data_IF_352473672164
#
_entry.id   IF_352473672164
#
_cell.length_a   1.000
_cell.length_b   1.000
_cell.length_c   1.000
_cell.angle_alpha   90.00
_cell.angle_beta   90.00
_cell.angle_gamma   90.00
#
_symmetry.space_group_name_H-M   'P 1'
#
loop_
_entity.id
_entity.type
_entity.pdbx_description
1 polymer ?
#
# COMPACT_ATOMS: atom_id res chain seq x y z
N UNK A 1 -2.06 5.64 7.75
CA UNK A 1 -0.98 5.69 8.48
C UNK A 1 -0.72 6.72 7.98
N UNK A 2 -1.00 7.29 6.98
CA UNK A 2 -0.32 8.91 6.49
C UNK A 2 -0.46 9.44 8.10
N UNK A 3 -1.48 10.04 8.73
CA UNK A 3 -2.05 10.85 9.59
C UNK A 3 -1.38 10.25 10.88
N UNK A 4 -0.79 9.17 11.18
CA UNK A 4 0.17 8.21 12.18
C UNK A 4 1.71 8.55 11.98
N UNK A 5 1.92 8.86 10.89
CA UNK A 5 3.25 9.41 10.39
C UNK A 5 3.44 10.87 10.25
N UNK A 6 2.58 11.68 10.25
CA UNK A 6 2.53 13.15 11.07
C UNK A 6 2.88 13.41 12.22
N UNK A 7 1.49 12.55 12.96
CA UNK A 7 1.59 12.48 14.42
C UNK A 7 3.27 11.87 15.26
N UNK A 8 3.71 11.75 14.55
CA UNK A 8 5.17 10.80 14.84
C UNK A 8 5.71 12.03 14.76
N UNK A 9 6.28 12.45 13.35
CA UNK A 9 6.97 12.97 13.24
C UNK A 9 7.15 14.14 14.01
N UNK A 10 5.77 14.98 14.10
CA UNK A 10 5.91 15.99 15.16
C UNK A 10 6.45 15.76 16.42
N UNK A 11 5.85 14.74 16.87
CA UNK A 11 6.25 13.99 18.54
C UNK A 11 8.05 14.00 18.36
N UNK A 12 8.43 13.95 16.88
CA UNK A 12 9.98 13.94 16.71
C UNK A 12 10.59 15.03 16.74
N UNK A 13 9.91 15.94 16.01
CA UNK A 13 10.44 17.53 16.13
C UNK A 13 10.41 18.27 17.21
N UNK A 14 10.29 17.78 18.68
CA UNK A 14 9.69 18.18 19.81
C UNK A 14 8.47 19.13 20.06
N UNK A 15 7.46 18.73 19.12
CA UNK A 15 6.20 18.90 19.04
C UNK A 15 5.53 18.45 20.07
N UNK A 16 5.01 19.15 21.25
CA UNK A 16 4.22 18.80 22.34
C UNK A 16 2.43 18.23 21.98
N UNK A 17 2.61 16.89 21.27
CA UNK A 17 1.04 16.30 21.27
C UNK A 17 -0.25 16.46 21.64
N UNK A 18 0.32 16.43 23.28
CA UNK A 18 -0.84 16.54 24.18
C UNK A 18 -1.55 18.05 24.33
N UNK A 19 -0.88 18.87 23.89
CA UNK A 19 -1.69 20.14 23.87
C UNK A 19 -2.18 20.56 22.37
N UNK A 20 -2.29 20.14 21.41
CA UNK A 20 -2.93 20.74 19.86
C UNK A 20 -4.08 20.21 20.06
N UNK A 21 -4.29 18.91 20.36
CA UNK A 21 -6.05 18.62 20.34
C UNK A 21 -7.04 19.32 21.05
N UNK A 22 -6.75 19.84 21.92
CA UNK A 22 -7.71 20.70 23.13
C UNK A 22 -8.11 22.35 23.10
N UNK A 23 -6.78 23.01 22.54
CA UNK A 23 -7.09 24.08 22.42
C UNK A 23 -7.36 24.86 20.83
N UNK A 24 -8.56 24.83 19.79
CA UNK A 24 -8.99 25.77 19.21
C UNK A 24 -8.28 27.33 19.95
N UNK A 25 -6.73 27.47 19.42
CA UNK A 25 -6.15 28.81 19.17
C UNK A 25 -7.06 30.14 18.26
N UNK A 26 -8.23 31.07 19.44
CA UNK A 26 -8.63 31.77 19.00
C UNK A 26 -7.93 33.24 18.20
N UNK A 27 -6.86 32.94 18.26
CA UNK A 27 -5.46 33.83 17.90
C UNK A 27 -4.27 33.28 17.89
N UNK A 28 -4.02 33.66 16.74
CA UNK A 28 -3.20 33.20 15.92
C UNK A 28 -1.56 33.71 16.06
N UNK A 29 -1.19 33.93 17.14
CA UNK A 29 -0.21 34.94 17.60
C UNK A 29 1.23 34.61 16.73
N UNK A 30 1.24 33.32 16.78
CA UNK A 30 2.65 32.65 16.21
C UNK A 30 2.51 31.78 15.38
N UNK A 31 3.30 31.78 14.28
CA UNK A 31 3.00 30.52 13.20
C UNK A 31 4.03 29.23 13.61
N UNK A 32 3.60 27.89 14.20
CA UNK A 32 4.20 27.06 14.47
C UNK A 32 4.95 26.68 12.92
N UNK A 33 6.16 26.98 12.59
CA UNK A 33 7.46 26.44 11.71
C UNK A 33 7.58 24.62 12.37
N UNK A 34 6.61 23.88 11.40
CA UNK A 34 7.06 22.52 11.46
C UNK A 34 8.47 22.48 10.56
N UNK A 35 9.67 22.27 10.61
CA UNK A 35 10.76 21.92 10.09
C UNK A 35 10.43 20.86 8.51
N UNK A 36 9.53 19.83 8.82
CA UNK A 36 8.76 19.28 8.31
C UNK A 36 7.09 19.47 8.00
N UNK A 37 6.46 20.28 6.58
CA UNK A 37 5.41 20.45 6.29
C UNK A 37 4.19 19.12 5.63
N UNK A 38 3.17 19.09 6.00
CA UNK A 38 2.63 18.10 5.37
C UNK A 38 2.75 17.74 4.36
N UNK A 39 2.73 18.84 3.14
CA UNK A 39 3.08 18.80 1.75
C UNK A 39 4.24 17.77 1.68
N UNK A 40 5.52 18.12 2.30
CA UNK A 40 6.60 17.58 2.15
C UNK A 40 6.14 15.70 2.55
N UNK A 41 5.59 15.29 3.75
CA UNK A 41 5.05 14.08 3.36
C UNK A 41 4.03 13.52 2.35
N UNK A 42 3.30 14.24 1.84
CA UNK A 42 2.71 13.73 1.13
C UNK A 42 3.55 13.76 -0.78
N UNK A 43 3.88 14.84 -0.92
CA UNK A 43 5.35 14.62 -1.66
C UNK A 43 6.43 13.36 -1.62
N UNK A 44 6.69 13.23 -0.24
CA UNK A 44 7.34 11.65 0.23
C UNK A 44 5.89 10.49 -0.57
N UNK A 45 5.03 10.75 -0.23
CA UNK A 45 4.19 9.34 -0.30
C UNK A 45 4.16 9.68 -2.16
N UNK A 46 3.77 10.29 -2.52
CA UNK A 46 2.73 10.46 -4.40
C UNK A 46 4.07 10.43 -5.38
N UNK A 47 5.33 10.78 -5.15
CA UNK A 47 6.60 10.92 -5.68
C UNK A 47 6.68 9.30 -6.30
N UNK A 48 7.11 8.50 -5.16
CA UNK A 48 8.05 6.89 -5.69
C UNK A 48 6.45 6.42 -5.95
N UNK A 49 5.42 6.59 -5.49
CA UNK A 49 4.53 5.60 -6.24
C UNK A 49 4.24 5.97 -7.99
N UNK A 50 4.31 7.21 -8.27
CA UNK A 50 3.79 7.92 -9.77
C UNK A 50 5.12 7.32 -10.24
N UNK A 51 6.40 7.64 -9.87
CA UNK A 51 7.73 7.06 -10.71
C UNK A 51 7.77 5.17 -10.88
N UNK A 52 7.17 4.63 -10.26
CA UNK A 52 6.64 3.32 -9.98
C UNK A 52 5.95 3.27 -11.17
N UNK A 53 4.75 3.64 -11.53
CA UNK A 53 3.07 4.02 -12.10
C UNK A 53 3.95 4.25 -13.44
N UNK A 54 4.81 4.77 -13.56
CA UNK A 54 5.07 5.15 -14.92
C UNK A 54 6.44 4.15 -15.65
N UNK A 55 6.96 3.17 -14.39
CA UNK A 55 7.87 2.52 -14.92
C UNK A 55 7.73 1.31 -15.35
N UNK A 56 6.74 0.97 -14.02
CA UNK A 56 6.64 -0.39 -14.04
C UNK A 56 5.74 -1.79 -14.78
N UNK A 57 4.93 -0.84 -15.67
CA UNK A 57 4.44 -0.97 -16.88
C UNK A 57 5.24 -1.66 -18.16
N UNK A 58 6.38 -1.24 -18.00
CA UNK A 58 7.42 -1.27 -19.14
C UNK A 58 7.70 -3.05 -18.73
N UNK A 59 7.98 -3.29 -17.46
CA UNK A 59 8.44 -4.51 -16.84
C UNK A 59 7.32 -5.66 -16.19
N UNK A 60 6.20 -5.21 -16.21
CA UNK A 60 4.97 -6.03 -15.93
C UNK A 60 4.31 -7.38 -16.83
N UNK A 61 4.76 -7.11 -17.87
CA UNK A 61 4.84 -8.44 -18.77
C UNK A 61 5.78 -9.74 -18.12
N UNK A 62 6.62 -10.02 -17.53
CA UNK A 62 7.41 -10.54 -16.79
C UNK A 62 7.72 -11.24 -15.69
N UNK A 63 6.17 -10.96 -14.93
CA UNK A 63 6.64 -10.94 -13.41
C UNK A 63 4.95 -11.84 -13.04
N UNK A 64 4.52 -12.95 -12.65
CA UNK A 64 4.03 -13.36 -12.37
C UNK A 64 2.95 -12.83 -11.02
N UNK A 65 1.62 -12.53 -11.07
CA UNK A 65 0.86 -11.96 -10.33
C UNK A 65 1.13 -12.62 -8.75
N UNK A 66 1.32 -13.36 -8.33
CA UNK A 66 1.68 -14.30 -7.28
C UNK A 66 3.04 -13.56 -6.59
N UNK A 67 4.00 -13.31 -7.14
CA UNK A 67 4.86 -12.82 -6.67
C UNK A 67 4.77 -11.33 -6.48
N UNK A 68 4.57 -10.74 -7.44
CA UNK A 68 4.06 -8.79 -7.28
C UNK A 68 3.12 -8.67 -5.72
N UNK A 69 1.85 -9.73 -5.78
CA UNK A 69 0.97 -9.46 -4.73
C UNK A 69 1.77 -10.18 -3.35
N UNK A 70 2.17 -10.86 -3.06
CA UNK A 70 3.57 -11.41 -2.28
C UNK A 70 4.53 -10.27 -1.75
N UNK A 71 5.49 -9.42 -2.65
CA UNK A 71 6.40 -8.12 -2.95
C UNK A 71 5.56 -6.97 -2.33
N UNK A 72 4.37 -7.02 -2.54
CA UNK A 72 3.73 -5.85 -1.99
C UNK A 72 3.10 -6.02 -0.30
N UNK A 73 2.55 -7.05 0.15
CA UNK A 73 2.34 -7.20 1.26
C UNK A 73 3.75 -7.40 2.46
N UNK A 74 4.92 -7.89 1.66
CA UNK A 74 6.20 -7.49 2.64
C UNK A 74 6.40 -6.28 2.42
N UNK A 75 6.45 -5.32 1.57
CA UNK A 75 6.69 -4.08 1.13
C UNK A 75 5.97 -2.95 2.33
N UNK A 76 4.74 -3.59 2.90
CA UNK A 76 3.52 -2.91 3.40
C UNK A 76 3.67 -3.48 4.79
N UNK A 77 4.18 -4.10 5.26
CA UNK A 77 4.30 -4.78 6.06
C UNK A 77 5.70 -4.06 7.21
N UNK A 78 6.75 -3.86 5.78
CA UNK A 78 8.06 -3.57 6.60
C UNK A 78 7.54 -2.13 6.80
N UNK A 79 6.63 -1.29 6.13
CA UNK A 79 6.88 -0.20 5.94
C UNK A 79 5.87 0.07 7.54
N UNK A 80 5.14 -0.60 7.69
CA UNK A 80 4.29 -0.04 9.00
C UNK A 80 5.76 -0.71 10.07
N UNK A 81 6.59 -1.52 10.15
CA UNK A 81 7.67 -1.70 11.39
C UNK A 81 8.33 -0.62 11.13
N UNK A 82 8.75 -0.40 10.10
CA UNK A 82 9.78 0.89 9.51
C UNK A 82 9.23 2.29 10.25
N UNK A 83 7.74 3.18 9.98
CA UNK A 83 7.11 3.61 11.04
C UNK A 83 6.80 3.69 12.24
N UNK A 84 6.76 2.61 12.76
CA UNK A 84 6.62 2.42 14.06
C UNK A 84 7.28 2.46 14.77
N UNK A 85 9.02 1.42 14.55
CA UNK A 85 10.45 2.00 15.51
C UNK A 85 10.54 3.25 14.74
N UNK A 86 10.32 3.85 14.10
CA UNK A 86 11.02 5.20 14.18
C UNK A 86 11.68 6.03 15.21
N UNK A 87 13.11 6.27 14.98
CA UNK A 87 13.26 7.81 16.33
C UNK A 87 13.69 8.63 15.58
N UNK A 88 13.94 9.06 13.95
CA UNK A 88 14.26 10.58 13.76
C UNK A 88 13.14 10.26 12.23
N UNK A 89 13.14 11.50 12.08
CA UNK A 89 12.00 11.85 10.81
C UNK A 89 12.52 11.26 9.79
N UNK A 90 13.27 11.57 9.28
CA UNK A 90 14.00 10.76 8.05
C UNK A 90 13.25 9.38 7.88
N UNK A 91 13.76 8.93 9.38
CA UNK A 91 13.76 7.37 9.13
C UNK A 91 11.84 6.83 9.22
N UNK A 92 10.82 8.13 9.30
CA UNK A 92 9.79 7.99 9.34
C UNK A 92 9.47 8.02 7.98
N UNK A 93 10.08 9.03 7.00
CA UNK A 93 9.53 9.37 5.53
C UNK A 93 10.41 8.07 4.63
N UNK A 94 11.38 7.72 5.13
CA UNK A 94 11.82 6.06 4.53
C UNK A 94 10.85 5.27 4.35
N UNK A 95 10.16 4.81 5.67
CA UNK A 95 8.91 3.93 6.02
C UNK A 95 7.69 4.25 5.11
N UNK A 96 7.46 5.77 4.84
CA UNK A 96 6.56 6.17 3.91
C UNK A 96 6.95 5.93 2.45
N UNK A 97 7.71 5.95 2.20
CA UNK A 97 8.46 6.00 0.95
C UNK A 97 8.10 4.36 0.57
N UNK A 98 8.46 3.29 1.38
CA UNK A 98 8.32 2.25 1.07
C UNK A 98 6.86 1.20 0.90
N UNK A 99 6.10 1.94 1.97
CA UNK A 99 4.58 1.96 1.54
C UNK A 99 4.63 2.72 0.36
N UNK A 100 4.32 3.90 -0.23
CA UNK A 100 4.30 4.19 -1.59
C UNK A 100 4.67 3.64 -2.74
N UNK A 101 6.36 3.00 -2.67
CA UNK A 101 7.11 2.08 -3.76
C UNK A 101 5.55 0.58 -4.02
N UNK A 102 5.31 0.11 -2.49
CA UNK A 102 4.22 -0.94 -2.65
C UNK A 102 2.91 -0.92 -3.50
N UNK A 103 2.22 0.53 -2.52
CA UNK A 103 1.34 0.74 -3.19
C UNK A 103 1.17 1.23 -4.64
N UNK A 104 2.34 1.79 -5.27
CA UNK A 104 2.24 1.49 -6.61
C UNK A 104 2.11 0.41 -7.41
N UNK A 105 3.40 -0.48 -7.14
CA UNK A 105 3.20 -1.92 -7.96
C UNK A 105 1.70 -2.50 -8.13
N UNK A 106 1.24 -2.60 -6.70
CA UNK A 106 0.39 -2.87 -6.19
C UNK A 106 -0.99 -2.39 -6.79
N UNK A 107 -1.30 -1.09 -6.72
CA UNK A 107 -2.37 -0.68 -7.66
C UNK A 107 -2.74 -0.92 -9.32
N UNK A 108 -1.36 -0.74 -9.66
CA UNK A 108 -0.94 -1.02 -11.23
C UNK A 108 -1.16 -2.96 -11.22
N UNK A 109 -0.88 -3.66 -10.59
CA UNK A 109 -0.65 -4.88 -10.67
C UNK A 109 -2.62 -5.67 -10.27
N UNK A 110 -3.29 -5.11 -9.38
CA UNK A 110 -4.46 -5.33 -9.31
C UNK A 110 -5.56 -4.87 -10.05
N UNK A 111 -5.10 -3.64 -10.55
CA UNK A 111 -6.05 -3.24 -12.29
C UNK A 111 -5.83 -3.52 -13.20
N UNK A 112 -4.53 -4.11 -13.21
CA UNK A 112 -4.45 -5.08 -14.39
C UNK A 112 -4.84 -6.57 -14.31
N UNK A 113 -4.85 -6.53 -12.80
CA UNK A 113 -6.29 -8.08 -12.91
C UNK A 113 -7.43 -7.94 -12.72
N UNK A 114 -7.94 -6.94 -12.71
CA UNK A 114 -9.30 -6.66 -12.52
C UNK A 114 -9.63 -6.63 -13.76
N UNK A 115 -8.89 -6.15 -15.13
CA UNK A 115 -9.52 -6.24 -16.21
C UNK A 115 -10.03 -7.26 -17.04
N UNK A 116 -9.26 -8.56 -16.53
CA UNK A 116 -9.60 -9.76 -16.21
C UNK A 116 -10.93 -10.45 -16.35
N UNK A 117 -11.39 -9.47 -15.41
CA UNK A 117 -12.79 -9.83 -14.72
C UNK A 117 -13.95 -8.62 -15.22
N UNK A 118 -14.99 -9.15 -15.56
CA UNK A 118 -16.28 -8.34 -15.36
C UNK A 118 -15.64 -6.89 -15.03
N UNK A 119 -16.70 -5.81 -15.88
CA UNK A 119 -16.95 -4.06 -14.95
C UNK A 119 -16.91 -3.87 -13.85
N UNK A 120 -17.83 -4.86 -13.49
CA UNK A 120 -18.02 -4.65 -11.55
C UNK A 120 -16.77 -4.60 -11.05
N UNK A 121 -16.03 -5.62 -11.39
CA UNK A 121 -14.44 -5.53 -10.49
C UNK A 121 -13.83 -4.66 -10.35
N UNK A 122 -14.05 -3.89 -11.81
CA UNK A 122 -13.08 -2.58 -11.63
C UNK A 122 -13.92 -1.23 -10.86
N UNK A 123 -15.33 -1.18 -10.93
CA UNK A 123 -16.15 -0.57 -10.13
C UNK A 123 -16.06 -0.79 -8.21
N UNK A 124 -15.61 -2.44 -7.72
CA UNK A 124 -15.72 -2.51 -6.55
C UNK A 124 -13.94 -2.70 -5.98
N UNK A 125 -13.25 -2.28 -7.46
CA UNK A 125 -12.34 -1.85 -6.58
C UNK A 125 -11.89 -0.34 -6.58
N UNK A 126 -12.49 0.22 -7.18
CA UNK A 126 -12.91 2.04 -7.20
C UNK A 126 -13.27 2.30 -6.16
N UNK A 127 -14.44 1.54 -5.32
CA UNK A 127 -15.39 1.92 -4.35
C UNK A 127 -14.70 0.97 -3.34
N UNK A 128 -13.66 0.42 -3.13
CA UNK A 128 -12.98 -0.22 -2.25
C UNK A 128 -12.06 0.45 -1.45
N UNK A 129 -11.13 1.00 -2.14
CA UNK A 129 -10.23 1.82 -2.42
C UNK A 129 -10.70 3.48 -1.77
N UNK A 130 -11.79 3.66 -1.87
CA UNK A 130 -12.66 4.86 -1.26
C UNK A 130 -12.81 4.79 0.03
N UNK A 131 -13.79 3.47 0.06
CA UNK A 131 -14.43 3.06 1.32
C UNK A 131 -12.55 3.33 2.57
N UNK A 132 -12.00 2.80 2.18
CA UNK A 132 -10.19 2.15 2.88
C UNK A 132 -9.79 3.16 3.05
N UNK A 133 -9.94 4.70 2.55
CA UNK A 133 -9.67 5.89 2.89
C UNK A 133 -10.47 6.18 4.10
N UNK A 134 -12.11 6.42 4.19
CA UNK A 134 -12.71 6.61 5.11
C UNK A 134 -12.69 5.66 6.10
N UNK A 135 -12.32 4.31 5.94
CA UNK A 135 -12.57 3.49 7.54
C UNK A 135 -10.91 3.79 8.04
N UNK A 136 -9.86 3.86 7.09
CA UNK A 136 -8.67 3.95 7.74
C UNK A 136 -8.41 5.51 8.27
N UNK A 137 -9.15 6.66 8.20
CA UNK A 137 -9.19 7.89 8.89
C UNK A 137 -10.08 7.19 10.02
N UNK A 138 -11.22 7.00 10.58
CA UNK A 138 -12.14 6.98 11.29
C UNK A 138 -11.20 5.88 12.14
N UNK A 139 -11.07 4.62 11.71
CA UNK A 139 -9.75 3.69 12.68
C UNK A 139 -9.27 4.99 13.29
N UNK A 140 -7.93 5.32 12.95
CA UNK A 140 -7.11 6.00 13.50
C UNK A 140 -7.52 6.73 14.61
N UNK A 141 -8.40 8.02 14.23
CA UNK A 141 -9.08 8.94 14.84
C UNK A 141 -9.90 8.50 15.82
N UNK A 142 -11.04 6.86 16.17
CA UNK A 142 -10.94 6.46 17.07
C UNK A 142 -10.32 5.77 17.75
N UNK A 143 -8.68 4.91 17.44
CA UNK A 143 -7.99 4.48 18.12
C UNK A 143 -7.03 5.70 19.42
N UNK A 144 -7.04 6.97 18.48
CA UNK A 144 -6.09 7.85 18.70
C UNK A 144 -7.20 8.82 19.94
N UNK A 145 -8.72 8.71 20.34
CA UNK A 145 -9.26 9.56 21.04
C UNK A 145 -9.12 9.12 21.89
N UNK A 146 -9.24 10.41 22.96
CA UNK A 146 -8.54 10.71 24.28
C UNK A 146 -9.77 9.47 24.99
N UNK A 147 -11.21 9.47 24.50
CA UNK A 147 -12.18 9.44 25.16
C UNK A 147 -12.58 7.42 24.96
N UNK A 148 -12.05 6.80 24.60
CA UNK A 148 -11.73 5.47 24.22
C UNK A 148 -10.63 5.01 23.94
N UNK A 149 -9.43 5.11 23.39
CA UNK A 149 -8.10 4.46 23.39
C UNK A 149 -6.63 4.67 24.09
N UNK A 150 -6.68 5.94 24.23
CA UNK A 150 -5.30 7.11 24.53
C UNK A 150 -4.35 6.23 23.87
N UNK A 151 -4.21 5.53 22.94
CA UNK A 151 -3.11 4.66 22.36
C UNK A 151 -1.96 5.83 21.95
N UNK A 152 -0.73 5.55 21.91
CA UNK A 152 0.32 6.15 21.67
C UNK A 152 0.11 5.64 19.64
N UNK A 153 0.12 6.54 18.65
CA UNK A 153 0.22 6.49 16.64
C UNK A 153 0.80 5.37 16.43
N UNK A 154 2.28 4.74 17.07
CA UNK A 154 2.63 3.86 17.26
C UNK A 154 2.06 1.99 17.35
N UNK A 155 1.40 2.53 18.62
CA UNK A 155 0.47 1.35 18.91
C UNK A 155 -0.65 0.97 17.77
N UNK A 156 -1.22 1.94 17.60
CA UNK A 156 -2.36 2.24 15.92
C UNK A 156 -1.34 1.71 15.29
N UNK A 157 -0.34 2.03 14.53
CA UNK A 157 0.11 1.59 13.60
C UNK A 157 -0.24 0.46 13.73
N UNK A 158 0.94 -0.46 14.95
CA UNK A 158 0.93 -2.15 15.02
C UNK A 158 -0.28 -2.75 15.13
N UNK A 159 -1.49 -2.01 15.44
CA UNK A 159 -3.13 -2.89 15.06
C UNK A 159 -2.95 -2.84 13.92
N UNK A 160 -3.21 -1.94 12.96
CA UNK A 160 -3.12 -1.34 11.71
C UNK A 160 -2.92 -2.56 10.70
N UNK A 161 -1.86 -2.94 11.08
CA UNK A 161 -0.64 -4.44 10.57
C UNK A 161 -1.28 -5.67 10.51
N UNK A 162 -3.00 -5.26 10.95
CA UNK A 162 -4.08 -6.55 10.80
C UNK A 162 -4.87 -6.50 9.35
N UNK A 163 -4.11 -5.09 8.52
CA UNK A 163 -4.78 -4.59 7.01
C UNK A 163 -3.97 -5.72 6.09
N UNK A 164 -2.63 -5.54 6.11
CA UNK A 164 -1.97 -6.43 4.78
C UNK A 164 -1.84 -8.09 5.30
N UNK A 165 -1.96 -8.55 6.38
CA UNK A 165 -2.34 -9.92 6.75
C UNK A 165 -3.70 -10.17 6.15
N UNK A 166 -4.66 -9.39 6.51
CA UNK A 166 -5.92 -9.91 5.87
C UNK A 166 -5.78 -9.98 4.05
N UNK A 167 -5.18 -8.42 3.54
CA UNK A 167 -4.90 -8.55 2.30
C UNK A 167 -4.36 -10.14 1.48
N UNK A 168 -3.14 -10.05 2.58
CA UNK A 168 -2.86 -11.66 1.93
C UNK A 168 -3.77 -12.47 2.30
N UNK A 169 -4.13 -13.16 3.02
CA UNK A 169 -5.40 -13.93 2.88
C UNK A 169 -6.56 -13.95 2.39
N UNK A 170 -6.90 -12.75 1.87
CA UNK A 170 -7.70 -12.02 0.84
C UNK A 170 -6.99 -13.32 -0.19
N UNK A 171 -6.42 -13.05 -0.86
CA UNK A 171 -5.78 -12.99 -2.19
C UNK A 171 -5.91 -14.72 -2.20
N UNK A 172 -5.18 -15.31 -1.29
CA UNK A 172 -4.74 -16.85 -1.26
C UNK A 172 -5.91 -18.08 -0.86
N UNK A 173 -6.86 -17.60 -0.72
CA UNK A 173 -8.21 -18.26 0.12
C UNK A 173 -9.57 -17.57 -0.76
N UNK A 174 -9.47 -16.38 -1.06
CA UNK A 174 -10.59 -16.14 -1.46
C UNK A 174 -10.76 -15.47 -3.31
N UNK A 175 -9.64 -14.80 -3.60
CA UNK A 175 -9.44 -14.99 -4.72
C UNK A 175 -9.22 -16.32 -5.58
N UNK A 176 -10.35 -16.29 -6.73
CA UNK A 176 -10.05 -17.23 -7.34
C UNK A 176 -9.93 -16.58 -9.10
N UNK A 177 -8.48 -17.51 -8.82
CA UNK A 177 -7.40 -16.90 -10.16
C UNK A 177 -8.16 -17.29 -11.22
N UNK A 178 -8.24 -16.35 -12.34
CA UNK A 178 -9.06 -16.70 -13.62
C UNK A 178 -7.72 -17.73 -14.63
N UNK A 179 -8.54 -18.78 -15.22
CA UNK A 179 -7.58 -19.54 -16.05
C UNK A 179 -6.79 -19.31 -16.87
N UNK A 180 -6.99 -17.96 -17.44
CA UNK A 180 -6.43 -16.94 -18.23
C UNK A 180 -4.87 -16.19 -17.74
N UNK A 181 -4.85 -16.09 -16.34
CA UNK A 181 -3.98 -15.56 -16.01
C UNK A 181 -2.82 -16.98 -15.52
N UNK A 182 -1.92 -16.82 -15.71
CA UNK A 182 -0.21 -17.62 -16.24
C UNK A 182 -0.09 -18.27 -14.63
N UNK A 183 -0.60 -19.18 -14.10
CA UNK A 183 0.37 -19.55 -12.41
C UNK A 183 1.82 -20.03 -12.54
N UNK A 184 2.63 -19.98 -11.80
CA UNK A 184 4.07 -20.03 -12.27
C UNK A 184 3.84 -21.77 -11.65
N UNK A 185 4.59 -22.92 -12.21
CA UNK A 185 4.53 -23.96 -11.71
C UNK A 185 5.86 -24.01 -10.62
N UNK A 186 5.93 -25.17 -9.83
CA UNK A 186 6.88 -25.17 -8.30
C UNK A 186 8.39 -24.98 -8.82
N UNK A 187 8.55 -25.33 -10.59
CA UNK A 187 10.05 -24.58 -11.07
C UNK A 187 10.40 -23.18 -11.29
N UNK A 188 11.37 -23.01 -10.72
CA UNK A 188 11.90 -21.71 -11.19
C UNK A 188 12.20 -21.18 -12.39
N UNK A 189 12.14 -22.28 -13.48
CA UNK A 189 12.02 -21.75 -14.84
C UNK A 189 10.44 -21.31 -15.23
N UNK A 190 9.52 -21.84 -15.05
CA UNK A 190 8.29 -21.62 -14.95
C UNK A 190 7.84 -20.37 -14.53
N UNK A 191 8.46 -19.04 -13.89
CA UNK A 191 8.21 -18.28 -12.87
C UNK A 191 8.29 -16.87 -14.46
N UNK A 192 8.93 -17.07 -15.15
CA UNK A 192 8.86 -16.18 -16.60
C UNK A 192 7.56 -16.27 -17.20
N UNK A 193 6.45 -15.03 -17.41
CA UNK A 193 5.69 -15.64 -18.55
C UNK A 193 5.98 -15.65 -19.71
N UNK A 194 5.60 -16.43 -20.27
CA UNK A 194 6.03 -16.68 -22.24
C UNK A 194 5.40 -15.60 -23.13
N UNK A 195 6.11 -15.20 -23.74
CA UNK A 195 5.71 -13.83 -24.72
C UNK A 195 4.15 -14.77 -25.45
N UNK A 196 3.64 -13.61 -25.91
CA UNK A 196 1.95 -13.86 -26.76
C UNK A 196 2.06 -15.22 -27.95
N UNK A 197 3.44 -14.50 -28.88
CA UNK A 197 3.84 -15.53 -29.35
C UNK A 197 3.78 -17.18 -29.24
N UNK A 198 4.37 -17.68 -28.29
CA UNK A 198 4.53 -19.07 -27.46
C UNK A 198 3.43 -19.50 -27.15
N UNK A 199 2.43 -18.80 -26.89
CA UNK A 199 1.30 -19.67 -26.31
C UNK A 199 0.54 -19.77 -27.53
N UNK A 200 0.31 -18.58 -28.70
CA UNK A 200 -0.24 -18.98 -29.99
C UNK A 200 0.33 -20.76 -30.30
N UNK A 201 1.81 -20.56 -30.62
CA UNK A 201 2.79 -21.83 -30.79
C UNK A 201 2.52 -22.97 -30.12
N UNK A 202 2.04 -23.08 -28.97
CA UNK A 202 1.89 -23.70 -27.97
C UNK A 202 0.44 -24.29 -28.41
N UNK A 203 -0.07 -23.61 -28.48
CA UNK A 203 -2.14 -24.14 -28.60
C UNK A 203 -2.22 -24.61 -30.12
N UNK A 204 -1.25 -23.99 -31.28
CA UNK A 204 -1.33 -24.87 -32.15
C UNK A 204 -0.41 -25.84 -32.24
N UNK A 205 0.75 -26.34 -31.78
CA UNK A 205 1.47 -27.74 -31.73
C UNK A 205 0.39 -28.96 -30.86
N UNK A 206 -0.45 -28.72 -29.60
CA UNK A 206 -1.53 -29.19 -29.20
C UNK A 206 -2.51 -29.54 -30.11
N UNK A 207 -2.86 -28.79 -30.89
CA UNK A 207 -4.02 -28.92 -32.15
C UNK A 207 -3.83 -29.84 -33.30
N UNK A 208 -2.18 -29.78 -33.23
CA UNK A 208 -1.59 -30.84 -34.72
C UNK A 208 -1.46 -32.04 -34.15
N UNK A 209 -1.95 -32.32 -32.75
CA UNK A 209 -1.73 -33.58 -31.82
C UNK A 209 -3.25 -34.58 -31.63
N UNK A 210 -3.72 -34.15 -31.76
CA UNK A 210 -5.69 -34.33 -32.04
C UNK A 210 -5.74 -34.86 -33.28
#
# INVERSE_FOLDING_TARGET
>A
MLSAAEDIMAIQEGGNVTQQIQNCEDHITSRHCTTVSTGAVLIADNLPSLVVKLTFPFFMHRIPFVFRHLFVCLLQSASYFVVAFSVNVPMSLAGVCFAAFGSGIGEISYLALASHYPALAIAAWSSGTGAAGLLGSFSYAFLTDRSMGNLQPKVALLIQLFVPAVFALTYFFILVVPKDVYQPGWHPRTWIAPEEEDVSFLNLADEDRS
#
